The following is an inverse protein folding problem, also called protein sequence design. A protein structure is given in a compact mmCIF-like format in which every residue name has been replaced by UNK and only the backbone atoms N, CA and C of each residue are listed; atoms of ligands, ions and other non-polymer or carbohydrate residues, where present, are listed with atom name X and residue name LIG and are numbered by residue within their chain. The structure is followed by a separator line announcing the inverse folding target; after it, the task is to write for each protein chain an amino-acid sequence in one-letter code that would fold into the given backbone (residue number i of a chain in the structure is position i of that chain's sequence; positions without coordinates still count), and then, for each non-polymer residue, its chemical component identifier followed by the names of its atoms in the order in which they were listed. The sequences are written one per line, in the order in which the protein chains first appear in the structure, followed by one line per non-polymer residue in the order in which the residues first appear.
data_IF_464718333006
#
_entry.id   IF_464718333006
#
_cell.length_a   1.000
_cell.length_b   1.000
_cell.length_c   1.000
_cell.angle_alpha   90.00
_cell.angle_beta   90.00
_cell.angle_gamma   90.00
#
_symmetry.space_group_name_H-M   'P 1'
#
loop_
_entity.id
_entity.type
_entity.pdbx_description
1 polymer ?
#
# COMPACT_ATOMS: atom_id res chain seq x y z
N UNK A 1 -3.21 31.97 -17.80
CA UNK A 1 -3.83 32.60 -17.26
C UNK A 1 -4.89 32.26 -16.17
N UNK A 2 -5.34 32.01 -15.09
CA UNK A 2 -6.56 31.60 -14.41
C UNK A 2 -6.44 30.74 -13.73
N UNK A 3 -5.47 29.95 -13.47
CA UNK A 3 -5.36 29.01 -11.85
C UNK A 3 -6.12 29.39 -10.67
N UNK A 4 -7.40 29.07 -10.48
CA UNK A 4 -8.11 29.57 -9.33
C UNK A 4 -7.97 28.02 -8.48
N UNK A 5 -6.99 28.34 -7.84
CA UNK A 5 -6.31 28.05 -6.67
C UNK A 5 -7.39 28.12 -5.37
N UNK A 6 -8.71 27.13 -5.55
CA UNK A 6 -9.54 26.91 -4.42
C UNK A 6 -8.73 26.43 -3.03
N UNK A 7 -8.05 28.06 -2.59
CA UNK A 7 -7.71 27.50 -1.53
C UNK A 7 -9.29 27.35 -0.63
N UNK A 8 -9.14 25.70 -0.35
CA UNK A 8 -10.57 25.27 0.44
C UNK A 8 -10.02 26.26 2.23
N UNK A 9 -11.16 27.09 2.65
CA UNK A 9 -11.18 27.82 3.73
C UNK A 9 -10.63 26.79 4.65
N UNK A 10 -9.55 27.11 5.34
CA UNK A 10 -9.02 25.72 6.27
C UNK A 10 -9.20 26.88 7.63
N UNK A 11 -10.05 27.85 7.73
CA UNK A 11 -9.87 28.79 8.67
C UNK A 11 -10.80 27.83 9.68
N UNK A 12 -11.79 27.06 9.85
CA UNK A 12 -12.86 26.83 10.45
C UNK A 12 -13.24 25.38 10.79
N UNK A 13 -12.28 24.31 10.17
CA UNK A 13 -12.39 22.63 10.47
C UNK A 13 -11.10 22.05 10.88
N UNK A 14 -10.84 22.35 11.98
CA UNK A 14 -9.81 21.77 12.33
C UNK A 14 -10.09 20.31 12.91
N UNK A 15 -11.44 19.94 13.37
CA UNK A 15 -11.77 18.24 13.03
C UNK A 15 -11.41 17.97 11.80
N UNK A 16 -11.76 17.83 10.54
CA UNK A 16 -11.43 17.43 9.46
C UNK A 16 -10.30 17.20 9.14
N UNK A 17 -9.50 18.27 9.48
CA UNK A 17 -7.78 18.21 9.25
C UNK A 17 -7.10 17.58 10.23
N UNK A 18 -7.60 17.28 11.66
CA UNK A 18 -7.26 16.45 12.46
C UNK A 18 -7.33 14.96 11.91
N UNK A 19 -8.30 14.60 11.06
CA UNK A 19 -8.77 13.40 11.10
C UNK A 19 -8.28 12.69 10.04
N UNK A 20 -7.50 13.95 9.03
CA UNK A 20 -7.31 13.94 7.57
C UNK A 20 -5.80 13.11 7.96
N UNK A 21 -4.78 14.28 8.71
CA UNK A 21 -3.54 14.03 9.44
C UNK A 21 -3.55 12.44 9.95
N UNK A 22 -4.43 12.54 11.18
CA UNK A 22 -4.57 10.80 11.92
C UNK A 22 -4.71 9.77 10.66
N UNK A 23 -5.48 9.68 9.68
CA UNK A 23 -5.52 8.57 8.32
C UNK A 23 -4.34 8.59 7.61
N UNK A 24 -3.60 9.52 7.75
CA UNK A 24 -2.30 9.51 6.80
C UNK A 24 -1.26 8.76 7.46
N UNK A 25 -1.24 8.96 9.18
CA UNK A 25 -0.38 8.73 9.72
C UNK A 25 -0.30 7.26 9.63
N UNK A 26 -1.99 6.89 9.58
CA UNK A 26 -1.69 5.66 10.00
C UNK A 26 -1.16 4.68 8.68
N UNK A 27 -1.83 4.79 7.43
CA UNK A 27 -1.36 4.94 6.20
C UNK A 27 -0.59 4.88 6.47
N UNK A 28 0.52 5.89 6.80
CA UNK A 28 2.35 5.81 6.83
C UNK A 28 2.81 4.50 7.42
N UNK A 29 2.11 3.74 8.45
CA UNK A 29 2.66 2.66 9.34
C UNK A 29 1.98 1.92 8.86
N UNK A 30 0.97 1.55 7.29
CA UNK A 30 0.55 0.43 6.99
C UNK A 30 1.54 0.18 5.71
N UNK A 31 2.11 0.75 5.25
CA UNK A 31 2.91 1.50 4.00
C UNK A 31 4.30 0.30 3.88
N UNK A 32 5.18 0.27 4.93
CA UNK A 32 6.27 -0.93 5.01
C UNK A 32 5.88 -2.49 4.70
N UNK A 33 4.83 -2.60 5.47
CA UNK A 33 3.61 -3.99 5.33
C UNK A 33 3.25 -4.33 4.13
N UNK A 34 2.49 -3.50 3.62
CA UNK A 34 1.90 -3.69 2.49
C UNK A 34 3.30 -3.73 0.92
N UNK A 35 4.31 -3.18 1.07
CA UNK A 35 5.45 -2.89 0.44
C UNK A 35 6.07 -4.17 0.53
N UNK A 36 5.83 -4.79 1.17
CA UNK A 36 6.76 -6.52 1.87
C UNK A 36 6.21 -7.62 1.66
N UNK A 37 5.29 -7.39 1.33
CA UNK A 37 4.11 -8.19 1.15
C UNK A 37 4.28 -9.37 0.23
N UNK A 38 5.05 -8.88 -1.51
CA UNK A 38 5.10 -9.46 -2.51
C UNK A 38 6.31 -10.17 -2.25
N UNK A 39 7.20 -9.72 -1.93
CA UNK A 39 8.74 -10.77 -1.79
C UNK A 39 8.13 -11.84 -0.21
N UNK A 40 7.74 -11.45 0.47
CA UNK A 40 7.17 -12.05 1.68
C UNK A 40 6.24 -13.35 1.10
N UNK A 41 5.05 -13.10 0.73
CA UNK A 41 4.10 -14.00 0.07
C UNK A 41 5.12 -15.13 -1.32
N UNK A 42 5.41 -14.66 -1.97
CA UNK A 42 6.03 -14.83 -3.06
C UNK A 42 7.16 -16.23 -2.45
N UNK A 43 8.23 -15.97 -1.09
CA UNK A 43 8.73 -16.79 -0.44
C UNK A 43 8.13 -18.12 -0.28
N UNK A 44 7.20 -17.65 0.50
CA UNK A 44 6.36 -18.87 1.25
C UNK A 44 5.22 -19.83 0.38
N UNK A 45 5.06 -19.58 -0.79
CA UNK A 45 4.20 -19.79 -1.85
C UNK A 45 5.04 -20.36 -2.69
N UNK A 46 5.62 -20.10 -3.73
CA UNK A 46 6.80 -20.76 -4.64
C UNK A 46 7.89 -20.87 -4.26
N UNK A 47 8.63 -21.83 -5.44
CA UNK A 47 10.02 -22.27 -5.45
C UNK A 47 10.77 -21.08 -5.84
N UNK A 48 12.17 -21.32 -5.44
CA UNK A 48 13.02 -20.12 -5.30
C UNK A 48 13.24 -19.56 -6.77
N UNK A 49 13.19 -20.21 -8.34
CA UNK A 49 13.45 -20.34 -9.43
C UNK A 49 11.96 -19.20 -9.94
N UNK A 50 10.94 -19.00 -9.35
CA UNK A 50 9.50 -18.62 -9.62
C UNK A 50 9.59 -17.35 -8.82
N UNK A 51 10.02 -16.89 -7.69
CA UNK A 51 9.85 -15.95 -6.68
C UNK A 51 9.58 -14.93 -7.66
N UNK A 52 11.17 -14.41 -8.18
CA UNK A 52 11.25 -12.66 -8.41
C UNK A 52 9.78 -12.86 -9.45
N UNK A 53 9.28 -13.62 -10.44
CA UNK A 53 8.02 -13.63 -11.41
C UNK A 53 7.03 -13.31 -10.44
N UNK A 54 6.76 -13.64 -9.47
CA UNK A 54 5.66 -13.82 -8.49
C UNK A 54 6.03 -12.41 -7.76
N UNK A 55 6.96 -11.91 -7.35
CA UNK A 55 7.16 -10.59 -7.08
C UNK A 55 6.59 -9.50 -7.59
N UNK A 56 7.38 -9.73 -9.40
CA UNK A 56 6.92 -8.55 -9.93
C UNK A 56 5.84 -8.74 -10.29
N UNK A 57 4.53 -9.57 -10.44
CA UNK A 57 3.60 -9.69 -10.91
C UNK A 57 2.83 -8.59 -9.84
N UNK A 58 2.89 -9.19 -8.36
CA UNK A 58 2.21 -8.31 -7.35
C UNK A 58 2.26 -7.08 -7.51
N UNK A 59 3.89 -6.63 -8.08
CA UNK A 59 4.27 -4.98 -7.78
C UNK A 59 3.58 -4.35 -9.01
N UNK A 60 3.52 -5.53 -10.09
CA UNK A 60 2.95 -4.47 -11.16
C UNK A 60 1.29 -4.62 -11.15
N UNK A 61 0.42 -5.37 -10.66
CA UNK A 61 -0.66 -5.23 -10.26
C UNK A 61 -1.26 -4.20 -9.20
N UNK A 62 0.11 -3.87 -8.29
CA UNK A 62 -0.21 -2.86 -7.17
C UNK A 62 0.04 -1.14 -7.95
N UNK A 63 0.65 -1.65 -9.22
CA UNK A 63 0.96 -0.05 -10.05
C UNK A 63 -0.57 0.08 -11.03
N UNK A 64 -0.80 -1.07 -11.41
CA UNK A 64 -2.30 -1.37 -12.20
C UNK A 64 -3.56 -0.33 -11.41
N UNK A 65 -3.94 -1.20 -10.46
CA UNK A 65 -4.86 -0.65 -9.04
C UNK A 65 -5.04 0.92 -8.85
N UNK A 66 -3.67 1.25 -8.51
CA UNK A 66 -3.15 2.78 -8.31
C UNK A 66 -3.74 3.43 -9.86
N UNK A 67 -3.44 2.63 -11.16
CA UNK A 67 -3.95 3.84 -12.29
C UNK A 67 -5.20 3.76 -12.38
N UNK A 68 -5.62 2.59 -12.00
CA UNK A 68 -7.45 2.33 -12.32
C UNK A 68 -7.97 3.13 -11.28
N UNK A 69 -7.66 3.03 -9.68
CA UNK A 69 -8.49 4.06 -8.76
C UNK A 69 -7.96 5.48 -9.31
N UNK A 70 -6.66 6.33 -9.51
CA UNK A 70 -6.83 7.53 -9.89
C UNK A 70 -7.48 7.76 -11.24
N UNK A 71 -7.88 6.93 -12.15
CA UNK A 71 -9.07 7.51 -13.04
C UNK A 71 -10.25 6.89 -13.07
N UNK A 72 -10.74 6.05 -12.05
CA UNK A 72 -12.24 5.76 -11.74
C UNK A 72 -12.80 7.03 -10.49
N UNK A 73 -11.53 7.57 -9.60
CA UNK A 73 -11.58 8.67 -8.97
C UNK A 73 -11.84 10.03 -9.81
N UNK A 74 -11.08 10.42 -10.79
CA UNK A 74 -11.67 11.49 -11.24
C UNK A 74 -12.84 11.57 -12.04
N UNK A 75 -13.51 10.09 -12.75
CA UNK A 75 -14.64 10.16 -13.27
C UNK A 75 -15.59 10.29 -12.04
N UNK A 76 -15.64 9.32 -10.69
CA UNK A 76 -16.74 9.68 -9.74
C UNK A 76 -16.81 11.25 -8.82
N UNK A 77 -15.14 11.80 -9.08
CA UNK A 77 -15.59 13.02 -8.71
C UNK A 77 -15.06 13.99 -9.59
N UNK A 78 -15.53 14.42 -10.62
CA UNK A 78 -15.25 15.40 -11.79
C UNK A 78 -14.79 16.72 -11.05
N UNK A 79 -14.12 16.93 -11.95
CA UNK A 79 -13.56 18.79 -11.62
C UNK A 79 -14.39 19.65 -11.81
N UNK A 80 -14.50 21.23 -10.96
CA UNK A 80 -15.25 21.64 -11.19
C UNK A 80 -16.86 21.88 -11.05
N UNK A 81 -17.13 20.97 -10.38
CA UNK A 81 -18.53 20.56 -9.23
C UNK A 81 -18.46 21.49 -8.55
N UNK A 82 -19.65 21.99 -8.09
CA UNK A 82 -19.27 22.52 -6.43
C UNK A 82 -19.26 21.65 -5.15
N UNK A 83 -18.88 22.54 -4.19
CA UNK A 83 -18.03 21.94 -3.52
C UNK A 83 -19.01 20.98 -2.68
N UNK A 84 -19.88 21.45 -2.10
CA UNK A 84 -20.60 20.43 -1.13
C UNK A 84 -21.07 18.81 -2.17
N UNK A 85 -21.66 19.05 -3.67
CA UNK A 85 -21.42 17.71 -4.45
C UNK A 85 -20.04 17.04 -4.56
N UNK A 86 -19.15 17.80 -4.47
CA UNK A 86 -18.08 17.05 -4.55
C UNK A 86 -17.84 16.47 -3.52
N UNK A 87 -17.73 16.77 -2.32
CA UNK A 87 -18.07 16.72 -0.85
C UNK A 87 -18.58 15.08 -0.87
N UNK A 88 -20.02 15.16 -0.72
CA UNK A 88 -20.91 13.85 -1.38
C UNK A 88 -20.27 13.03 -2.18
N UNK A 89 -20.08 13.30 -2.92
CA UNK A 89 -19.15 12.01 -4.11
C UNK A 89 -17.93 11.29 -3.40
N UNK A 90 -16.95 12.69 -3.13
CA UNK A 90 -15.85 11.60 -2.45
C UNK A 90 -16.27 10.96 -0.80
N UNK A 91 -16.84 11.46 -0.45
CA UNK A 91 -17.68 10.75 0.82
C UNK A 91 -18.02 9.03 0.29
N UNK A 92 -19.24 9.05 -0.38
CA UNK A 92 -19.43 8.28 -1.13
C UNK A 92 -18.40 6.99 -1.71
N UNK A 93 -17.46 7.37 -2.41
CA UNK A 93 -16.46 7.30 -3.06
C UNK A 93 -15.63 6.29 -1.94
N UNK A 94 -14.69 7.08 -1.13
CA UNK A 94 -14.33 6.30 0.06
C UNK A 94 -14.75 5.94 1.26
N UNK A 95 -15.93 5.71 1.38
CA UNK A 95 -17.00 4.52 1.67
C UNK A 95 -17.04 3.30 0.91
N UNK A 96 -17.10 3.20 -0.73
CA UNK A 96 -17.39 2.44 -1.50
C UNK A 96 -15.98 1.77 -1.59
N UNK A 97 -14.45 2.47 -1.71
CA UNK A 97 -13.20 1.76 -1.37
C UNK A 97 -13.06 0.77 -0.15
N UNK A 98 -13.74 1.51 1.10
CA UNK A 98 -13.37 0.71 2.37
C UNK A 98 -14.54 -0.63 2.60
N UNK A 99 -15.77 0.00 1.68
CA UNK A 99 -16.17 -1.51 1.57
C UNK A 99 -15.81 -2.57 0.68
N UNK A 100 -14.71 -2.46 -0.06
CA UNK A 100 -14.46 -3.39 -1.43
C UNK A 100 -13.25 -3.87 -0.63
N UNK A 101 -12.15 -2.59 -0.56
CA UNK A 101 -11.28 -2.90 0.58
C UNK A 101 -11.79 -3.91 1.55
N UNK A 102 -12.44 -4.27 2.64
CA UNK A 102 -13.31 -4.79 3.70
C UNK A 102 -13.80 -6.11 2.94
N UNK A 103 -14.44 -6.63 1.89
CA UNK A 103 -14.58 -7.56 1.21
C UNK A 103 -13.37 -8.47 0.99
N UNK A 104 -12.28 -7.73 0.13
CA UNK A 104 -11.09 -8.13 -0.69
C UNK A 104 -10.49 -9.28 0.77
N UNK A 105 -10.41 -8.30 2.02
CA UNK A 105 -9.63 -8.76 2.46
C UNK A 105 -10.50 -9.82 3.60
N UNK A 106 -11.76 -9.92 3.56
CA UNK A 106 -12.32 -11.10 4.40
C UNK A 106 -12.28 -12.45 3.04
N UNK A 107 -12.77 -12.33 1.49
CA UNK A 107 -12.20 -13.10 0.55
C UNK A 107 -10.74 -13.65 0.97
N UNK A 108 -9.82 -12.96 1.27
CA UNK A 108 -8.02 -13.20 1.33
C UNK A 108 -8.23 -14.18 2.14
N UNK A 109 -8.98 -13.73 4.01
CA UNK A 109 -8.58 -14.56 4.98
C UNK A 109 -9.94 -15.69 4.81
N UNK A 110 -10.84 -15.94 4.13
CA UNK A 110 -11.34 -16.71 4.01
C UNK A 110 -10.89 -18.39 3.49
N UNK A 111 -10.38 -17.47 1.89
CA UNK A 111 -10.15 -18.35 0.73
C UNK A 111 -8.65 -18.81 0.88
N UNK A 112 -7.72 -18.12 1.72
CA UNK A 112 -6.28 -18.40 2.01
C UNK A 112 -6.07 -18.64 3.14
N UNK A 113 -5.48 -19.70 3.50
CA UNK A 113 -4.96 -20.85 4.88
C UNK A 113 -3.65 -19.75 5.19
N UNK A 114 -3.37 -19.18 6.51
CA UNK A 114 -1.76 -18.75 6.69
C UNK A 114 -1.05 -19.18 6.29
N UNK A 115 -0.64 -20.29 5.80
CA UNK A 115 0.82 -21.01 5.56
C UNK A 115 0.01 -21.61 4.25
N UNK A 116 0.45 -22.37 3.09
CA UNK A 116 0.67 -23.81 2.38
C UNK A 116 0.71 -24.48 3.04
N UNK A 117 0.19 -26.10 3.09
CA UNK A 117 -0.24 -27.02 3.44
C UNK A 117 1.41 -27.90 2.74
N UNK A 118 1.87 -27.51 2.41
CA UNK A 118 3.35 -28.63 2.07
C UNK A 118 4.49 -27.16 1.41
N UNK A 119 5.29 -27.42 2.18
CA UNK A 119 6.58 -26.15 2.35
C UNK A 119 7.06 -26.47 0.95
N UNK A 120 7.13 -24.98 -0.15
CA UNK A 120 7.86 -25.42 -1.41
C UNK A 120 9.37 -26.02 -1.81
N UNK A 121 10.11 -25.68 -0.04
CA UNK A 121 11.43 -26.17 -0.27
C UNK A 121 12.14 -26.38 0.50
N UNK A 122 13.12 -27.69 0.80
CA UNK A 122 13.94 -27.79 1.86
C UNK A 122 14.92 -26.28 2.59
N UNK A 123 14.83 -25.42 1.76
CA UNK A 123 15.64 -24.64 2.47
C UNK A 123 14.78 -23.77 3.29
N UNK A 124 13.09 -23.85 3.37
CA UNK A 124 12.13 -23.42 4.60
C UNK A 124 12.69 -23.42 5.59
N UNK A 125 13.53 -24.66 6.18
CA UNK A 125 14.13 -24.75 7.31
C UNK A 125 15.49 -24.36 7.85
N UNK A 126 15.93 -23.76 6.81
CA UNK A 126 16.74 -22.79 7.31
C UNK A 126 16.07 -21.45 8.40
N UNK A 127 16.76 -21.47 9.43
CA UNK A 127 16.58 -20.69 10.54
C UNK A 127 16.21 -18.98 9.89
N UNK A 128 15.23 -18.21 10.02
CA UNK A 128 15.37 -17.15 9.76
C UNK A 128 16.10 -16.69 10.70
N UNK A 129 17.07 -15.44 10.12
CA UNK A 129 17.69 -14.91 11.13
C UNK A 129 16.84 -13.56 11.43
N UNK A 130 17.35 -13.16 12.88
CA UNK A 130 16.53 -12.25 13.67
C UNK A 130 16.00 -11.20 12.89
N UNK A 131 15.19 -10.67 12.73
CA UNK A 131 15.10 -8.90 11.89
C UNK A 131 15.61 -8.19 12.61
N UNK A 132 16.43 -8.37 13.52
CA UNK A 132 17.05 -7.43 14.20
C UNK A 132 18.41 -7.52 13.64
N UNK A 133 18.78 -8.89 13.56
CA UNK A 133 20.42 -8.77 13.80
C UNK A 133 20.59 -8.64 12.26
N UNK A 134 19.28 -8.98 11.14
CA UNK A 134 19.33 -8.51 9.65
C UNK A 134 19.76 -6.76 9.60
N UNK A 135 18.88 -5.92 10.54
CA UNK A 135 19.01 -4.79 10.26
C UNK A 135 19.93 -4.14 10.68
N UNK A 136 20.78 -4.64 11.77
CA UNK A 136 21.87 -4.33 12.55
C UNK A 136 23.06 -4.73 11.62
N UNK A 137 22.90 -5.25 10.74
CA UNK A 137 24.17 -6.24 9.30
C UNK A 137 23.98 -5.09 8.27
N UNK A 138 22.71 -4.18 8.29
CA UNK A 138 22.55 -3.34 6.87
C UNK A 138 22.91 -2.19 7.38
N UNK A 139 22.70 -1.89 8.91
CA UNK A 139 23.31 -0.26 9.08
C UNK A 139 25.16 -0.25 9.34
N UNK A 140 25.48 -1.66 9.34
CA UNK A 140 26.97 -1.39 8.89
C UNK A 140 27.78 -1.47 7.69
N UNK A 141 26.70 -1.95 6.79
CA UNK A 141 27.08 -2.52 5.36
C UNK A 141 27.12 -0.53 4.73
N UNK A 142 28.22 -0.22 4.30
CA UNK A 142 28.68 1.15 3.32
C UNK A 142 28.20 1.18 1.99
N UNK A 143 27.94 -0.02 1.15
CA UNK A 143 26.88 -0.16 -0.17
C UNK A 143 25.55 0.21 0.39
N UNK A 144 25.12 -0.40 1.63
CA UNK A 144 23.66 0.13 1.53
C UNK A 144 23.24 1.22 1.93
N UNK A 145 24.16 2.15 2.13
CA UNK A 145 24.02 3.66 2.83
C UNK A 145 24.31 4.60 1.22
N UNK A 146 24.91 4.25 0.67
CA UNK A 146 25.25 4.84 -1.06
C UNK A 146 23.90 4.24 -1.64
N UNK A 147 23.33 3.12 -1.53
CA UNK A 147 21.88 2.88 -2.30
C UNK A 147 20.85 3.51 -2.06
N UNK A 148 20.95 3.45 -0.32
CA UNK A 148 19.72 4.20 0.45
C UNK A 148 20.13 5.85 -0.27
N UNK A 149 21.16 6.26 0.11
CA UNK A 149 21.26 7.72 -0.48
C UNK A 149 21.15 8.01 -1.71
N UNK A 150 21.58 7.15 -2.89
CA UNK A 150 21.11 7.19 -3.83
C UNK A 150 19.78 7.47 -4.79
N UNK A 151 19.26 6.51 -3.79
CA UNK A 151 17.47 6.02 -4.03
C UNK A 151 16.61 6.79 -2.98
N UNK A 152 16.71 7.47 -2.47
CA UNK A 152 15.94 8.47 -1.34
C UNK A 152 16.41 9.79 -2.17
#
# INVERSE_FOLDING_TARGET
MGGIARIVDHATDITGSTLAHVGQFLNALAGPVAMSIGPVLSSMWFPPAERNAATAICATANYGGCALIFWLGSICVPPGAPAALTRARLWSFMFGECIFAAVLLSLILLCFPSRPAHAPSRSATVTRESPLDGARLLVKNRAFWLLALSYG
#
